data_IF_578087879353
#
_entry.id   IF_578087879353
#
_cell.length_a   1.000
_cell.length_b   1.000
_cell.length_c   1.000
_cell.angle_alpha   90.00
_cell.angle_beta   90.00
_cell.angle_gamma   90.00
#
_symmetry.space_group_name_H-M   'P 1'
#
loop_
_entity.id
_entity.type
_entity.pdbx_description
1 polymer ?
#
# COMPACT_ATOMS: atom_id res chain seq x y z
N UNK A 1 27.92 27.88 28.77
CA UNK A 1 28.92 26.89 28.28
C UNK A 1 28.12 25.61 28.17
N UNK A 2 27.38 25.55 27.11
CA UNK A 2 26.84 23.79 26.51
C UNK A 2 27.19 22.77 27.01
N UNK A 3 26.66 21.91 28.39
CA UNK A 3 26.80 20.65 27.63
C UNK A 3 25.51 19.62 27.78
N UNK A 4 25.74 18.90 26.32
CA UNK A 4 24.44 18.34 26.41
C UNK A 4 24.66 16.79 26.79
N UNK A 5 24.25 16.10 27.13
CA UNK A 5 24.28 14.59 27.39
C UNK A 5 23.88 13.83 26.05
N UNK A 6 24.84 13.14 25.53
CA UNK A 6 24.49 12.57 24.16
C UNK A 6 23.76 11.42 24.55
N UNK A 7 22.37 11.55 23.97
CA UNK A 7 21.59 10.07 24.11
C UNK A 7 21.90 9.58 22.65
N UNK A 8 22.59 8.25 22.99
CA UNK A 8 23.08 6.62 22.65
C UNK A 8 21.71 6.46 22.52
N UNK A 9 21.36 6.79 20.63
CA UNK A 9 19.97 6.04 19.75
C UNK A 9 20.71 4.59 19.97
N UNK A 10 20.26 3.51 20.24
CA UNK A 10 20.62 1.95 19.80
C UNK A 10 19.51 2.18 18.23
N UNK A 11 20.71 1.45 17.47
CA UNK A 11 20.38 1.37 15.72
C UNK A 11 19.68 0.45 15.82
N UNK A 12 18.22 -0.13 15.78
CA UNK A 12 17.55 -1.00 14.89
C UNK A 12 17.77 -0.58 13.41
N UNK A 13 19.02 -1.55 13.13
CA UNK A 13 19.19 -2.44 12.15
C UNK A 13 17.99 -2.86 11.36
N UNK A 14 17.09 -2.37 10.78
CA UNK A 14 16.03 -2.82 10.06
C UNK A 14 17.71 -3.16 8.55
N UNK A 15 17.73 -4.28 8.60
CA UNK A 15 18.49 -5.00 7.37
C UNK A 15 17.72 -4.58 5.85
N UNK A 16 18.39 -4.07 5.10
CA UNK A 16 18.10 -3.93 3.99
C UNK A 16 17.78 -5.44 3.22
N UNK A 17 16.40 -5.42 2.64
CA UNK A 17 15.97 -7.15 2.28
C UNK A 17 16.65 -6.62 0.83
N UNK A 18 17.81 -8.30 0.44
CA UNK A 18 18.19 -8.14 -0.89
C UNK A 18 17.10 -8.03 -2.03
N UNK A 19 17.88 -7.52 -3.11
CA UNK A 19 16.88 -7.37 -4.27
C UNK A 19 16.10 -8.73 -4.88
N UNK A 20 14.52 -7.64 -4.82
CA UNK A 20 13.85 -8.50 -5.33
C UNK A 20 14.62 -8.38 -6.81
N UNK A 21 14.57 -9.59 -7.59
CA UNK A 21 15.11 -9.83 -8.74
C UNK A 21 14.09 -8.64 -10.05
N UNK A 22 14.64 -7.81 -10.82
CA UNK A 22 13.86 -7.40 -11.87
C UNK A 22 13.87 -8.58 -13.09
N UNK A 23 12.63 -8.90 -13.24
CA UNK A 23 12.52 -9.68 -14.59
C UNK A 23 13.38 -9.17 -15.87
N UNK A 24 14.28 -9.59 -16.59
CA UNK A 24 15.34 -8.93 -17.37
C UNK A 24 13.89 -9.76 -18.45
N UNK A 25 13.53 -8.77 -19.73
CA UNK A 25 12.37 -9.10 -20.62
C UNK A 25 13.91 -9.69 -21.53
N UNK A 26 14.73 -10.61 -21.54
CA UNK A 26 15.44 -10.60 -22.61
C UNK A 26 14.63 -11.50 -23.99
N UNK A 27 14.56 -11.32 -24.61
CA UNK A 27 14.26 -12.30 -25.92
C UNK A 27 15.42 -12.55 -26.70
N UNK A 28 16.08 -13.74 -25.83
CA UNK A 28 16.90 -14.38 -26.48
C UNK A 28 16.79 -15.11 -27.65
N UNK A 29 17.71 -13.93 -29.00
CA UNK A 29 18.21 -14.21 -29.90
C UNK A 29 18.44 -15.68 -30.32
N UNK A 30 17.78 -16.64 -31.18
CA UNK A 30 18.42 -17.81 -31.37
C UNK A 30 19.29 -18.21 -32.46
N UNK A 31 20.20 -18.34 -31.94
CA UNK A 31 21.20 -18.98 -32.32
C UNK A 31 21.51 -20.47 -32.99
N UNK A 32 21.09 -21.45 -33.98
CA UNK A 32 20.85 -22.58 -34.28
C UNK A 32 21.93 -23.47 -34.00
N UNK A 33 22.88 -23.76 -32.76
CA UNK A 33 23.78 -24.67 -32.74
C UNK A 33 23.26 -25.82 -32.36
N UNK A 34 23.65 -26.84 -33.53
CA UNK A 34 23.20 -28.41 -33.76
C UNK A 34 23.89 -29.24 -32.40
N UNK A 35 22.44 -29.65 -31.66
CA UNK A 35 22.73 -30.63 -30.79
C UNK A 35 22.09 -32.02 -30.76
N UNK A 36 22.69 -33.22 -30.91
CA UNK A 36 22.07 -34.06 -31.34
C UNK A 36 21.21 -35.03 -29.86
N UNK A 37 20.32 -35.94 -30.45
CA UNK A 37 19.41 -36.23 -29.35
C UNK A 37 19.99 -37.33 -28.32
N UNK A 38 19.68 -37.06 -27.30
CA UNK A 38 19.66 -37.78 -25.70
C UNK A 38 17.98 -37.56 -24.86
N UNK A 39 17.02 -38.46 -25.13
CA UNK A 39 16.07 -38.50 -25.07
C UNK A 39 15.01 -38.61 -23.50
N UNK A 40 16.40 -38.73 -22.43
CA UNK A 40 16.19 -38.43 -21.08
C UNK A 40 16.18 -37.11 -20.63
N UNK A 41 16.83 -36.06 -21.50
CA UNK A 41 16.58 -34.44 -20.89
C UNK A 41 15.54 -33.68 -21.64
N UNK A 42 14.65 -34.22 -22.45
CA UNK A 42 13.25 -33.77 -23.06
C UNK A 42 12.53 -33.24 -21.91
N UNK A 43 12.22 -34.63 -20.41
CA UNK A 43 11.35 -34.16 -19.34
C UNK A 43 11.69 -33.46 -18.81
N UNK A 44 13.17 -33.37 -18.44
CA UNK A 44 13.76 -32.17 -17.17
C UNK A 44 13.37 -30.95 -17.94
N UNK A 45 13.93 -30.54 -19.11
CA UNK A 45 13.05 -29.32 -19.92
C UNK A 45 11.95 -29.29 -19.66
N UNK A 46 10.81 -29.90 -19.98
CA UNK A 46 9.39 -30.09 -19.41
C UNK A 46 9.15 -29.24 -18.11
N UNK A 47 9.52 -29.77 -17.20
CA UNK A 47 9.67 -29.24 -15.93
C UNK A 47 10.30 -27.91 -15.47
N UNK A 48 11.35 -27.85 -15.73
CA UNK A 48 11.85 -26.45 -15.70
C UNK A 48 10.97 -25.14 -16.64
N UNK A 49 10.48 -25.76 -18.37
CA UNK A 49 9.51 -24.47 -18.59
C UNK A 49 8.06 -24.03 -17.94
N UNK A 50 7.54 -25.05 -17.05
CA UNK A 50 6.48 -25.21 -16.14
C UNK A 50 6.52 -24.68 -14.56
N UNK A 51 8.02 -24.16 -14.08
CA UNK A 51 7.98 -23.45 -13.21
C UNK A 51 7.21 -21.54 -13.52
N UNK A 52 5.83 -21.86 -13.64
CA UNK A 52 4.90 -20.78 -13.99
C UNK A 52 5.14 -19.46 -13.34
N UNK A 53 5.12 -18.28 -14.22
CA UNK A 53 4.98 -17.03 -13.67
C UNK A 53 3.78 -16.65 -12.84
N UNK A 54 4.01 -17.05 -11.35
CA UNK A 54 2.81 -16.94 -10.47
C UNK A 54 3.41 -15.02 -10.18
N UNK A 55 2.38 -14.87 -11.40
CA UNK A 55 2.05 -13.00 -11.35
C UNK A 55 1.20 -12.51 -9.52
N UNK A 56 2.14 -12.43 -8.83
CA UNK A 56 1.42 -12.32 -7.75
C UNK A 56 1.03 -10.74 -7.68
N UNK A 57 -0.14 -10.74 -7.18
CA UNK A 57 -0.88 -8.89 -5.96
C UNK A 57 0.47 -8.51 -5.53
N UNK A 58 1.23 -7.50 -6.23
CA UNK A 58 2.23 -6.66 -5.23
C UNK A 58 1.77 -5.16 -4.89
N UNK A 59 1.78 -4.39 -3.83
CA UNK A 59 1.48 -3.13 -3.77
C UNK A 59 3.34 -2.99 -2.96
N UNK A 60 3.91 -2.02 -3.42
CA UNK A 60 5.27 -1.87 -3.17
C UNK A 60 5.27 -0.59 -2.10
N UNK A 61 5.27 -0.10 -1.54
CA UNK A 61 5.52 1.33 -0.69
C UNK A 61 6.86 1.85 -0.56
N UNK A 62 7.14 3.20 -0.93
CA UNK A 62 8.56 3.98 -0.83
C UNK A 62 8.68 5.13 -0.56
N UNK A 63 9.35 5.67 -0.74
CA UNK A 63 9.49 7.17 -0.16
C UNK A 63 9.19 7.80 1.45
N UNK A 64 9.73 6.54 2.09
CA UNK A 64 9.37 6.55 3.49
C UNK A 64 11.19 7.15 4.51
N UNK A 65 11.30 7.96 5.26
CA UNK A 65 12.64 8.57 5.92
C UNK A 65 12.61 9.02 7.00
N UNK A 66 13.40 9.25 7.40
CA UNK A 66 13.95 10.89 8.61
C UNK A 66 13.58 11.51 8.29
N UNK A 67 13.07 12.38 8.62
CA UNK A 67 12.29 13.98 8.82
C UNK A 67 12.27 14.44 9.75
N UNK A 68 12.61 15.80 9.59
CA UNK A 68 12.86 16.56 11.19
C UNK A 68 11.41 16.85 11.49
N UNK A 69 10.84 17.38 12.63
CA UNK A 69 9.35 18.11 12.43
C UNK A 69 9.00 18.76 12.03
N UNK A 70 7.74 19.41 11.58
CA UNK A 70 7.57 20.42 10.67
C UNK A 70 8.11 20.14 9.00
N UNK A 71 8.71 19.28 9.18
CA UNK A 71 8.94 18.75 7.44
C UNK A 71 8.32 18.31 6.83
N UNK A 72 8.54 17.86 5.11
CA UNK A 72 7.30 17.70 4.57
C UNK A 72 8.12 15.88 3.96
N UNK A 73 7.28 15.33 3.18
CA UNK A 73 7.65 13.62 2.70
C UNK A 73 6.38 13.45 2.22
N UNK A 74 7.03 12.72 1.31
CA UNK A 74 6.03 11.84 0.01
C UNK A 74 6.05 10.50 0.03
N UNK A 75 4.99 9.88 0.25
CA UNK A 75 5.39 8.55 0.02
C UNK A 75 4.58 7.81 -1.53
N UNK A 76 4.77 6.75 -1.74
CA UNK A 76 4.59 6.22 -3.18
C UNK A 76 4.31 4.37 -2.61
N UNK A 77 3.04 4.23 -3.14
CA UNK A 77 3.03 2.87 -3.49
C UNK A 77 2.83 2.47 -4.67
N UNK A 78 3.29 1.80 -5.09
CA UNK A 78 3.07 1.14 -6.70
C UNK A 78 2.37 -0.17 -6.93
N UNK A 79 1.39 -0.41 -7.51
CA UNK A 79 0.37 -1.61 -7.48
C UNK A 79 0.72 -2.41 -8.87
N UNK A 80 1.14 -3.72 -8.46
CA UNK A 80 0.81 -4.75 -10.01
C UNK A 80 0.19 -5.78 -9.59
N UNK A 81 -0.16 -6.54 -10.21
CA UNK A 81 -0.28 -7.93 -10.69
C UNK A 81 -2.58 -7.69 -10.55
N UNK A 82 -2.86 -6.31 -10.61
CA UNK A 82 -4.09 -6.24 -10.80
C UNK A 82 -4.27 -4.89 -11.21
N UNK A 83 -5.94 -4.50 -12.16
CA UNK A 83 -6.47 -3.28 -12.36
C UNK A 83 -6.78 -2.18 -11.24
N UNK A 84 -5.51 -1.29 -11.47
CA UNK A 84 -5.57 -0.65 -10.33
C UNK A 84 -6.35 0.71 -9.98
N UNK A 85 -6.90 1.14 -11.40
CA UNK A 85 -8.26 1.93 -11.60
C UNK A 85 -9.66 1.19 -11.27
N UNK A 86 -9.42 -0.27 -11.18
CA UNK A 86 -10.83 -0.70 -10.17
C UNK A 86 -11.21 -0.53 -9.07
N UNK A 87 -10.09 0.12 -8.58
CA UNK A 87 -9.69 -0.15 -6.80
C UNK A 87 -10.24 1.13 -6.44
N UNK A 88 -10.81 1.46 -5.17
CA UNK A 88 -10.57 2.45 -4.30
C UNK A 88 -9.54 1.90 -3.03
N UNK A 89 -8.68 3.16 -2.88
CA UNK A 89 -7.05 2.83 -2.05
C UNK A 89 -7.37 4.02 -1.27
N UNK A 90 -6.90 3.36 -0.01
CA UNK A 90 -6.80 3.56 1.17
C UNK A 90 -4.82 3.79 2.11
N UNK A 91 -4.38 4.88 2.72
CA UNK A 91 -3.50 4.64 3.55
C UNK A 91 -4.11 4.16 5.00
N UNK A 92 -3.15 3.60 5.48
CA UNK A 92 -3.32 2.86 6.87
C UNK A 92 -2.08 2.98 7.86
N UNK A 93 -1.67 3.69 8.86
CA UNK A 93 -1.07 3.44 9.39
C UNK A 93 -0.45 2.58 11.36
N UNK A 94 0.51 2.32 11.19
CA UNK A 94 0.45 1.71 12.54
C UNK A 94 1.80 2.94 13.20
N UNK A 95 1.79 3.19 14.17
CA UNK A 95 3.04 3.73 15.38
C UNK A 95 3.08 2.44 16.16
N UNK A 96 4.53 2.45 16.71
CA UNK A 96 5.13 1.24 17.19
C UNK A 96 4.08 1.46 18.56
N UNK A 97 3.84 0.02 18.55
CA UNK A 97 2.82 -0.58 20.04
C UNK A 97 1.56 -0.08 19.89
N UNK A 98 1.09 0.61 18.78
CA UNK A 98 -0.90 1.02 18.38
C UNK A 98 -0.79 0.16 17.23
N UNK A 99 -2.22 0.08 17.50
CA UNK A 99 -3.31 -0.56 16.44
C UNK A 99 -2.52 -0.25 15.25
N UNK A 100 -3.26 -0.37 13.67
CA UNK A 100 -3.62 0.07 12.92
C UNK A 100 -4.65 1.49 12.58
N UNK A 101 -4.64 2.45 12.12
CA UNK A 101 -5.05 4.20 12.17
C UNK A 101 -4.98 3.95 10.40
N UNK A 102 -6.84 3.89 10.58
CA UNK A 102 -7.05 4.82 9.07
C UNK A 102 -6.61 6.13 8.83
N UNK A 103 -6.12 6.76 7.55
CA UNK A 103 -5.17 7.85 7.48
C UNK A 103 -6.05 8.59 6.41
N UNK A 104 -6.43 7.85 5.32
CA UNK A 104 -7.21 8.30 4.08
C UNK A 104 -7.49 7.19 3.12
N UNK A 105 -8.32 7.95 2.15
CA UNK A 105 -9.02 7.15 1.18
C UNK A 105 -9.36 7.92 0.09
N UNK A 106 -8.86 7.77 -1.05
CA UNK A 106 -9.34 7.73 -2.79
C UNK A 106 -10.10 6.58 -3.62
N UNK A 107 -11.18 6.90 -3.95
CA UNK A 107 -11.70 6.49 -5.00
C UNK A 107 -11.08 6.19 -6.21
N UNK A 108 -11.92 4.95 -7.09
CA UNK A 108 -11.29 4.60 -7.95
C UNK A 108 -11.16 5.53 -9.64
N UNK A 109 -11.76 6.42 -9.46
CA UNK A 109 -11.59 7.18 -10.28
C UNK A 109 -10.91 8.68 -9.46
N UNK A 110 -10.92 8.76 -8.51
CA UNK A 110 -9.84 10.21 -7.80
C UNK A 110 -10.71 11.31 -7.62
N UNK A 111 -11.89 11.20 -7.85
CA UNK A 111 -12.84 12.25 -7.67
C UNK A 111 -12.89 12.60 -6.10
N UNK A 112 -13.30 11.68 -5.36
CA UNK A 112 -13.43 11.55 -3.69
C UNK A 112 -12.39 11.22 -3.53
N UNK A 113 -11.76 11.94 -2.05
CA UNK A 113 -11.06 11.97 -1.11
C UNK A 113 -11.52 11.88 -0.01
N UNK A 114 -11.11 10.98 1.60
CA UNK A 114 -11.38 11.38 2.68
C UNK A 114 -10.11 11.50 3.51
N UNK A 115 -10.25 11.56 4.79
CA UNK A 115 -8.90 12.11 5.48
C UNK A 115 -9.30 11.82 6.90
N UNK A 116 -8.73 11.15 7.92
CA UNK A 116 -9.03 11.34 9.63
C UNK A 116 -8.35 12.48 10.05
N UNK A 117 -9.72 12.52 11.15
CA UNK A 117 -9.12 13.87 11.70
C UNK A 117 -7.97 14.44 12.39
N UNK A 118 -7.16 13.54 12.36
CA UNK A 118 -5.42 14.11 13.04
C UNK A 118 -4.98 14.18 11.83
N UNK A 119 -4.82 14.39 11.04
CA UNK A 119 -4.03 14.75 9.73
C UNK A 119 -5.07 15.40 8.54
N UNK A 120 -6.03 15.23 8.67
CA UNK A 120 -6.87 16.91 7.76
C UNK A 120 -6.32 17.80 7.64
N UNK A 121 -6.19 18.18 6.58
CA UNK A 121 -5.37 20.19 5.81
C UNK A 121 -3.83 19.70 5.95
N UNK A 122 -3.04 18.58 6.57
CA UNK A 122 -1.64 18.35 6.04
C UNK A 122 -1.18 17.43 5.52
N UNK A 123 -2.24 16.19 5.41
CA UNK A 123 -2.34 15.38 4.06
C UNK A 123 -2.72 15.21 2.85
N UNK A 124 -2.17 15.23 1.52
CA UNK A 124 -2.83 15.15 -0.02
C UNK A 124 -2.66 13.36 -0.44
N UNK A 125 -3.85 12.84 -0.43
CA UNK A 125 -3.99 11.50 -0.91
C UNK A 125 -4.05 12.10 -2.77
N UNK A 126 -3.27 11.51 -3.65
CA UNK A 126 -3.39 11.59 -4.87
C UNK A 126 -3.36 10.28 -5.52
N UNK A 127 -3.34 9.92 -6.77
CA UNK A 127 -3.20 8.65 -7.17
C UNK A 127 -3.04 8.99 -8.75
N UNK A 128 -2.08 8.07 -9.59
CA UNK A 128 -1.93 7.81 -11.25
C UNK A 128 -2.31 6.93 -11.56
N UNK A 129 -3.37 6.73 -12.45
CA UNK A 129 -3.62 5.30 -12.89
C UNK A 129 -2.74 4.80 -13.92
N UNK A 130 -2.31 5.93 -14.89
CA UNK A 130 -1.32 5.39 -16.10
C UNK A 130 -0.03 4.97 -15.13
N UNK A 131 0.17 5.13 -14.21
CA UNK A 131 1.81 4.58 -13.42
C UNK A 131 1.18 3.58 -12.12
N UNK A 132 -0.02 3.42 -11.66
CA UNK A 132 -0.67 2.30 -11.40
C UNK A 132 -0.08 2.68 -9.49
N UNK A 133 -0.28 4.19 -9.64
CA UNK A 133 0.78 4.54 -8.47
C UNK A 133 -0.26 5.40 -7.59
N UNK A 134 -0.29 4.65 -6.33
CA UNK A 134 -0.70 5.68 -5.19
C UNK A 134 0.08 6.88 -4.58
N UNK A 135 -0.15 7.75 -3.84
CA UNK A 135 0.38 8.91 -3.78
C UNK A 135 0.16 9.64 -2.23
N UNK A 136 0.88 9.92 -1.36
CA UNK A 136 0.66 10.37 0.09
C UNK A 136 1.51 11.52 0.25
N UNK A 137 1.04 12.86 -0.02
CA UNK A 137 2.15 14.01 0.42
C UNK A 137 1.76 14.12 1.71
N UNK A 138 2.60 14.24 2.57
CA UNK A 138 2.17 14.66 4.15
C UNK A 138 3.31 16.07 4.42
N UNK A 139 2.45 17.33 4.86
CA UNK A 139 3.06 18.46 5.11
C UNK A 139 3.26 18.55 6.87
N UNK A 140 4.05 19.48 7.32
CA UNK A 140 3.96 20.05 8.53
C UNK A 140 4.16 18.53 9.47
N UNK A 141 4.72 17.34 9.32
CA UNK A 141 4.83 16.28 10.03
C UNK A 141 4.98 16.39 11.43
N UNK A 142 4.39 15.78 12.83
CA UNK A 142 4.85 16.28 13.81
C UNK A 142 5.68 14.68 14.30
N UNK A 143 5.42 15.13 15.64
CA UNK A 143 6.36 13.50 16.52
C UNK A 143 5.07 12.17 16.06
N UNK A 144 3.89 12.51 16.39
CA UNK A 144 2.76 11.70 16.57
C UNK A 144 2.52 10.76 15.08
N UNK A 145 3.23 11.54 13.76
CA UNK A 145 2.97 10.98 12.98
C UNK A 145 4.07 10.14 12.53
N UNK A 146 4.77 9.42 13.29
CA UNK A 146 5.99 8.78 13.65
C UNK A 146 5.01 7.42 13.68
N UNK A 147 5.14 6.46 12.34
CA UNK A 147 4.50 5.42 12.18
C UNK A 147 4.92 4.79 10.56
N UNK A 148 4.75 3.10 10.81
CA UNK A 148 4.49 2.18 9.29
C UNK A 148 3.91 2.81 8.76
N UNK A 149 3.44 3.44 7.17
CA UNK A 149 2.61 3.34 6.00
C UNK A 149 2.37 2.45 5.47
N UNK A 150 1.11 1.90 5.33
CA UNK A 150 0.60 0.72 4.59
C UNK A 150 -0.25 1.45 3.45
N UNK A 151 -0.31 0.79 2.16
CA UNK A 151 -1.15 0.79 1.17
C UNK A 151 -1.86 -0.09 1.08
N UNK A 152 -3.30 0.24 0.94
CA UNK A 152 -4.43 -0.98 0.72
C UNK A 152 -5.51 -0.83 -0.47
N UNK A 153 -5.81 -1.41 -0.75
CA UNK A 153 -6.98 -2.05 -1.97
C UNK A 153 -8.24 -2.22 -1.06
N UNK A 154 -9.37 -1.83 -1.40
CA UNK A 154 -10.49 -2.11 -1.06
C UNK A 154 -11.05 -3.30 -1.92
N UNK A 155 -10.75 -4.19 -1.40
CA UNK A 155 -11.79 -5.75 -1.57
C UNK A 155 -12.97 -5.42 -1.33
N UNK A 156 -14.05 -5.19 -1.81
CA UNK A 156 -15.02 -5.91 -1.53
C UNK A 156 -15.44 -7.29 -1.04
N UNK A 157 -14.84 -8.04 0.31
CA UNK A 157 -14.99 -8.84 1.18
C UNK A 157 -16.38 -8.21 1.23
N UNK A 158 -17.64 -8.25 1.00
CA UNK A 158 -18.41 -8.48 1.39
C UNK A 158 -18.44 -8.66 3.06
N UNK A 159 -18.86 -8.72 3.93
CA UNK A 159 -19.61 -9.21 5.04
C UNK A 159 -20.22 -10.49 4.49
N UNK A 160 -19.76 -11.35 4.15
CA UNK A 160 -20.65 -12.85 4.11
C UNK A 160 -21.15 -12.66 5.30
N UNK A 161 -22.28 -12.24 6.13
CA UNK A 161 -23.21 -12.10 6.71
C UNK A 161 -24.08 -12.69 5.65
N UNK A 162 -24.62 -13.83 4.96
CA UNK A 162 -25.30 -14.43 4.32
C UNK A 162 -26.27 -15.39 5.28
N UNK A 163 -27.86 -15.81 4.86
CA UNK A 163 -28.49 -15.35 5.87
C UNK A 163 -28.91 -16.34 6.62
N UNK A 164 -29.76 -16.50 7.89
CA UNK A 164 -30.96 -16.99 8.19
C UNK A 164 -31.46 -15.87 9.32
N UNK A 165 -32.85 -15.92 8.68
CA UNK A 165 -33.64 -15.14 8.86
C UNK A 165 -33.73 -15.08 10.66
N UNK A 166 -33.91 -13.75 10.75
CA UNK A 166 -34.55 -13.03 12.12
C UNK A 166 -35.72 -12.20 11.49
N UNK A 167 -36.45 -11.82 12.41
CA UNK A 167 -37.95 -11.10 11.71
C UNK A 167 -38.22 -9.50 11.86
N UNK A 168 -38.92 -8.84 11.48
CA UNK A 168 -38.75 -7.59 11.09
C UNK A 168 -38.75 -6.92 11.94
N UNK A 169 -37.85 -6.04 12.50
CA UNK A 169 -38.37 -5.26 14.00
C UNK A 169 -38.81 -3.79 13.57
N UNK A 170 -39.91 -3.60 14.03
CA UNK A 170 -41.25 -2.31 13.44
C UNK A 170 -39.85 -1.03 14.23
N UNK A 171 -39.55 -0.34 13.84
CA UNK A 171 -38.48 0.52 14.78
C UNK A 171 -38.86 1.69 15.35
N UNK A 172 -38.52 2.76 15.53
CA UNK A 172 -38.52 4.20 16.14
C UNK A 172 -36.92 4.94 16.30
N UNK A 173 -37.43 5.90 15.15
CA UNK A 173 -36.30 7.30 15.32
C UNK A 173 -35.03 7.19 15.77
N UNK A 174 -33.84 7.81 15.17
CA UNK A 174 -34.08 9.32 14.31
C UNK A 174 -32.39 9.80 13.99
N UNK A 175 -32.09 9.67 12.67
CA UNK A 175 -30.51 10.36 12.48
C UNK A 175 -30.95 11.79 12.46
N UNK A 176 -30.46 12.81 14.00
CA UNK A 176 -30.52 13.95 13.99
C UNK A 176 -29.24 14.63 12.88
N UNK A 177 -29.76 15.63 12.00
CA UNK A 177 -28.82 16.60 11.30
C UNK A 177 -28.82 17.49 12.54
N UNK A 178 -26.92 17.08 12.74
CA UNK A 178 -26.71 18.46 13.61
C UNK A 178 -26.41 19.77 12.75
N UNK A 179 -27.12 20.67 12.09
CA UNK A 179 -26.40 21.62 11.65
C UNK A 179 -26.26 22.71 13.02
N UNK A 180 -25.39 23.50 13.24
CA UNK A 180 -24.67 24.12 14.00
C UNK A 180 -23.74 25.43 13.38
N UNK A 181 -24.51 26.16 12.44
CA UNK A 181 -24.53 27.84 12.91
C UNK A 181 -23.11 28.27 13.82
N UNK A 182 -22.33 28.57 13.56
CA UNK A 182 -21.61 30.64 13.76
C UNK A 182 -20.92 30.81 12.86
N UNK A 183 -21.44 31.90 11.94
CA UNK A 183 -21.11 33.64 12.45
C UNK A 183 -18.93 33.89 12.55
#
# INVERSE_FOLDING_TARGET
MKTSPALTLQLWDRSPSPGIPRCPHSVVRTEQRRYTMEFGLSWVFLVAVLRGVQCEVQLVESGGGLVQPGGSLRLSCAASGFTFSNYEMHWVRQAPGKGLEWVSYISSGGGTTYYANSVKGRFTISRDNAKNTLYLQMTSLRAEDTAVYYCVRDTVRGSQCEPRHKPPCRGQRGWAAGDAENT
#
